data_IF_268429398645
#
_entry.id   IF_268429398645
#
_cell.length_a   1.000
_cell.length_b   1.000
_cell.length_c   1.000
_cell.angle_alpha   90.00
_cell.angle_beta   90.00
_cell.angle_gamma   90.00
#
_symmetry.space_group_name_H-M   'P 1'
#
loop_
_entity.id
_entity.type
_entity.pdbx_description
1 polymer ?
#
# COMPACT_ATOMS: atom_id res chain seq x y z
N UNK A 1 -3.08 15.32 17.07
CA UNK A 1 -4.10 15.55 17.41
C UNK A 1 -5.40 15.33 16.13
N UNK A 2 -4.98 14.81 14.53
CA UNK A 2 -5.81 14.41 13.93
C UNK A 2 -5.81 12.78 13.41
N UNK A 3 -5.29 12.19 14.79
CA UNK A 3 -5.81 10.67 14.66
C UNK A 3 -7.19 10.35 15.22
N UNK A 4 -7.76 11.44 15.33
CA UNK A 4 -9.50 10.69 15.82
C UNK A 4 -10.62 10.56 15.27
N UNK A 5 -10.54 11.25 13.51
CA UNK A 5 -11.67 11.06 13.11
C UNK A 5 -11.32 9.61 11.50
N UNK A 6 -10.39 8.96 12.30
CA UNK A 6 -10.09 8.11 11.03
C UNK A 6 -10.77 6.65 11.97
N UNK A 7 -10.07 6.95 13.33
CA UNK A 7 -10.21 5.47 14.16
C UNK A 7 -11.76 5.02 13.78
N UNK A 8 -13.11 5.67 14.15
CA UNK A 8 -14.04 5.73 13.86
C UNK A 8 -14.69 5.00 12.69
N UNK A 9 -14.11 5.16 11.41
CA UNK A 9 -14.11 4.69 10.54
C UNK A 9 -13.53 3.00 10.11
N UNK A 10 -12.53 3.16 10.81
CA UNK A 10 -11.83 1.74 10.74
C UNK A 10 -12.33 0.60 11.50
N UNK A 11 -13.18 0.71 12.75
CA UNK A 11 -14.03 -0.10 13.96
C UNK A 11 -14.87 -0.94 13.31
N UNK A 12 -16.14 0.03 12.17
CA UNK A 12 -16.92 -0.58 11.59
C UNK A 12 -16.72 -1.69 10.21
N UNK A 13 -15.84 -1.30 9.55
CA UNK A 13 -15.49 -2.07 7.86
C UNK A 13 -13.81 -3.22 8.32
N UNK A 14 -13.15 -2.81 9.64
CA UNK A 14 -12.24 -2.96 9.66
C UNK A 14 -11.05 -2.79 9.28
N UNK A 15 -9.79 -2.52 9.60
CA UNK A 15 -8.64 -2.06 8.85
C UNK A 15 -8.32 -2.80 7.90
N UNK A 16 -8.42 -4.38 7.54
CA UNK A 16 -8.16 -5.28 6.23
C UNK A 16 -9.20 -4.54 5.45
N UNK A 17 -9.98 -4.14 5.29
CA UNK A 17 -11.34 -3.52 4.17
C UNK A 17 -10.40 -2.41 3.45
N UNK A 18 -9.82 -1.55 4.35
CA UNK A 18 -9.12 -0.01 4.00
C UNK A 18 -8.04 -0.43 3.40
N UNK A 19 -7.40 -1.17 4.11
CA UNK A 19 -6.06 -1.60 3.50
C UNK A 19 -6.07 -2.51 1.84
N UNK A 20 -7.49 -2.89 1.89
CA UNK A 20 -7.37 -4.07 0.55
C UNK A 20 -7.97 -2.61 -0.53
N UNK A 21 -8.65 -1.63 -0.24
CA UNK A 21 -8.83 -0.75 -1.31
C UNK A 21 -8.33 0.26 -1.18
N UNK A 22 -6.90 0.61 -0.35
CA UNK A 22 -5.96 1.79 -0.80
C UNK A 22 -5.18 0.63 -1.81
N UNK A 23 -4.67 -0.62 -1.72
CA UNK A 23 -3.75 -1.06 -2.48
C UNK A 23 -4.27 -1.52 -3.70
N UNK A 24 -5.24 -1.63 -4.05
CA UNK A 24 -6.40 -1.96 -5.04
C UNK A 24 -6.34 -0.51 -5.90
N UNK A 25 -6.27 0.82 -5.59
CA UNK A 25 -6.91 2.44 -5.86
C UNK A 25 -5.70 2.27 -6.59
N UNK A 26 -4.29 2.06 -5.35
CA UNK A 26 -2.55 2.57 -5.80
C UNK A 26 -2.61 1.59 -7.51
N UNK A 27 -2.91 0.22 -7.00
CA UNK A 27 -2.68 -0.62 -8.54
C UNK A 27 -3.12 -0.18 -9.93
N UNK A 28 -4.54 0.25 -9.68
CA UNK A 28 -5.32 0.94 -10.46
C UNK A 28 -4.86 2.11 -11.17
N UNK A 29 -4.41 2.67 -10.85
CA UNK A 29 -3.37 4.33 -10.58
C UNK A 29 -2.13 3.63 -11.45
N UNK A 30 -1.43 2.71 -10.26
CA UNK A 30 -0.03 2.14 -11.31
C UNK A 30 -0.57 1.60 -12.82
N UNK A 31 -1.25 0.87 -12.99
CA UNK A 31 -1.39 0.38 -14.23
C UNK A 31 -1.93 1.36 -15.38
N UNK A 32 -2.77 2.66 -14.80
CA UNK A 32 -3.09 3.46 -15.43
C UNK A 32 -1.74 4.67 -16.06
N UNK A 33 -0.59 4.91 -15.20
CA UNK A 33 0.23 5.57 -15.53
C UNK A 33 1.45 4.98 -16.70
N UNK A 34 1.42 3.02 -16.68
CA UNK A 34 1.59 3.13 -17.48
C UNK A 34 0.86 3.05 -19.31
N UNK A 35 -0.31 3.15 -19.25
CA UNK A 35 -1.44 3.13 -20.55
C UNK A 35 -1.60 4.87 -21.02
N UNK A 36 -1.29 5.75 -20.28
CA UNK A 36 -1.60 7.18 -20.56
C UNK A 36 0.40 8.20 -20.34
N UNK A 37 0.42 9.13 -21.63
CA UNK A 37 1.84 10.03 -21.28
C UNK A 37 0.89 11.28 -21.27
N UNK A 38 -0.33 11.82 -20.82
CA UNK A 38 -0.86 12.84 -20.77
C UNK A 38 -0.60 13.13 -20.01
N UNK A 39 -0.11 14.65 -19.79
CA UNK A 39 -0.11 15.16 -18.33
C UNK A 39 -1.26 15.26 -17.39
N UNK A 40 -2.23 15.70 -17.76
CA UNK A 40 -3.27 16.10 -17.02
C UNK A 40 -4.16 14.34 -16.35
N UNK A 41 -4.06 13.49 -17.53
CA UNK A 41 -4.41 12.24 -16.85
C UNK A 41 -3.62 11.70 -15.59
N UNK A 42 -1.84 11.60 -15.83
CA UNK A 42 -0.81 11.40 -14.73
C UNK A 42 -0.84 12.15 -13.38
N UNK A 43 -1.40 13.58 -13.76
CA UNK A 43 -1.87 14.30 -12.71
C UNK A 43 -3.08 14.01 -11.68
N UNK A 44 -4.13 13.34 -12.64
CA UNK A 44 -4.97 12.27 -11.69
C UNK A 44 -5.34 11.11 -11.07
N UNK A 45 -4.49 10.42 -12.24
CA UNK A 45 -3.57 9.13 -11.87
C UNK A 45 -2.77 9.46 -10.07
N UNK A 46 -1.74 10.45 -9.63
CA UNK A 46 -1.41 11.07 -8.81
C UNK A 46 -2.29 11.27 -7.61
N UNK A 47 -3.52 11.81 -8.03
CA UNK A 47 -4.36 12.30 -6.99
C UNK A 47 -4.79 10.87 -6.30
N UNK A 48 -5.38 9.94 -6.95
CA UNK A 48 -5.76 8.64 -7.20
C UNK A 48 -4.94 8.08 -6.25
N UNK A 49 -3.76 7.83 -6.59
CA UNK A 49 -2.67 7.06 -5.85
C UNK A 49 -2.00 8.01 -4.11
N UNK A 50 -2.30 9.45 -4.37
CA UNK A 50 -2.12 9.59 -2.92
C UNK A 50 -3.37 9.31 -2.14
N UNK A 51 -4.86 9.32 -2.63
CA UNK A 51 -5.50 8.79 -1.95
C UNK A 51 -5.69 7.21 -1.25
N UNK A 52 -5.06 6.67 -1.84
CA UNK A 52 -4.61 5.58 -1.60
C UNK A 52 -3.97 5.32 -0.38
N UNK A 53 -2.54 5.97 -0.44
CA UNK A 53 -2.12 5.88 0.53
C UNK A 53 -2.45 6.86 1.63
N UNK A 54 -3.10 7.79 1.72
CA UNK A 54 -3.91 8.16 2.75
C UNK A 54 -4.64 7.18 3.42
N UNK A 55 -5.15 6.36 3.06
CA UNK A 55 -5.85 5.29 3.47
C UNK A 55 -5.09 4.43 4.35
N UNK A 56 -4.04 3.69 3.51
CA UNK A 56 -3.20 2.63 3.80
C UNK A 56 -2.38 3.04 5.41
N UNK A 57 -1.65 3.79 5.11
CA UNK A 57 -0.72 4.63 6.43
C UNK A 57 -1.71 4.47 7.78
N UNK A 58 -3.16 5.02 8.02
CA UNK A 58 -3.67 4.93 9.57
C UNK A 58 -4.34 2.94 9.36
N UNK A 59 -4.64 3.14 8.32
CA UNK A 59 -5.06 0.86 8.56
C UNK A 59 -3.78 0.15 8.97
N UNK A 60 -2.79 0.35 8.44
CA UNK A 60 -1.57 -0.50 8.37
C UNK A 60 -0.80 -0.12 10.21
N UNK A 61 -1.16 0.80 10.70
CA UNK A 61 -0.59 1.33 11.92
C UNK A 61 -1.82 1.22 12.92
N UNK A 62 -2.43 0.71 12.69
CA UNK A 62 -4.57 0.33 13.41
C UNK A 62 -3.68 -0.87 13.27
N UNK A 63 -3.60 -2.04 12.53
CA UNK A 63 -3.36 -3.34 12.59
C UNK A 63 -2.03 -3.74 13.85
N UNK A 64 -0.77 -2.95 13.15
CA UNK A 64 0.42 -3.02 14.13
C UNK A 64 -0.18 -2.97 15.72
N UNK A 65 -0.90 -1.04 15.57
CA UNK A 65 -1.34 -1.30 17.10
C UNK A 65 -1.54 -2.68 17.81
N UNK A 66 -2.87 -2.83 17.27
CA UNK A 66 -3.59 -4.41 17.55
C UNK A 66 -2.87 -5.73 17.97
N UNK A 67 -1.76 -5.89 17.42
CA UNK A 67 -0.73 -7.10 17.28
C UNK A 67 0.67 -6.71 18.20
N UNK A 68 0.70 -5.44 18.34
CA UNK A 68 1.62 -5.33 19.69
C UNK A 68 0.78 -4.89 21.03
N UNK A 69 1.77 -6.46 21.47
CA UNK A 69 1.45 -6.28 23.48
C UNK A 69 2.68 -5.28 23.65
N UNK A 70 2.70 -4.82 25.15
CA UNK A 70 3.53 -3.73 25.80
C UNK A 70 5.38 -4.78 25.20
N UNK A 71 5.24 -6.02 25.14
CA UNK A 71 6.64 -6.53 25.10
C UNK A 71 6.91 -6.21 23.90
N UNK A 72 5.64 -6.59 23.24
CA UNK A 72 6.37 -6.77 21.62
C UNK A 72 6.41 -5.64 20.78
N UNK A 73 6.08 -4.75 21.08
CA UNK A 73 5.74 -3.00 20.44
C UNK A 73 7.13 -3.11 19.49
N UNK A 74 8.11 -3.19 19.88
CA UNK A 74 9.01 -2.97 19.80
C UNK A 74 10.25 -3.95 18.55
N UNK A 75 9.61 -5.59 18.75
CA UNK A 75 10.04 -5.80 17.72
C UNK A 75 9.08 -5.88 16.50
N UNK A 76 7.92 -5.63 16.56
CA UNK A 76 7.04 -5.50 15.52
C UNK A 76 7.02 -3.93 14.84
N UNK A 77 7.79 -3.25 15.48
CA UNK A 77 8.20 -1.75 14.97
C UNK A 77 9.38 -1.87 14.05
N UNK A 78 10.50 -2.48 14.76
CA UNK A 78 11.69 -2.81 14.18
C UNK A 78 11.68 -3.81 12.55
N UNK A 79 10.53 -5.08 12.67
CA UNK A 79 9.72 -5.44 11.90
C UNK A 79 9.31 -4.39 9.94
N UNK A 80 8.36 -3.79 10.64
CA UNK A 80 7.83 -2.85 10.00
C UNK A 80 9.24 -2.04 9.22
N UNK A 81 10.12 -1.05 9.98
CA UNK A 81 11.17 -0.33 9.17
C UNK A 81 12.43 -0.90 8.57
N UNK A 82 12.06 -2.12 8.83
CA UNK A 82 13.09 -3.26 8.45
C UNK A 82 12.55 -3.24 6.80
N UNK A 83 11.20 -3.99 6.66
CA UNK A 83 10.91 -3.89 5.56
C UNK A 83 10.21 -2.54 4.96
N UNK A 84 10.18 -1.98 5.63
CA UNK A 84 10.03 -0.15 4.31
C UNK A 84 11.43 0.10 4.50
N UNK A 85 12.56 0.23 5.09
CA UNK A 85 13.88 0.68 4.31
C UNK A 85 14.53 -0.80 3.19
N UNK A 86 13.91 -2.04 2.99
CA UNK A 86 14.45 -2.89 2.39
C UNK A 86 13.53 -2.75 0.86
N UNK A 87 12.60 -2.11 1.18
CA UNK A 87 11.28 -1.88 -0.13
C UNK A 87 11.83 -0.28 -0.63
N UNK A 88 11.87 0.40 0.24
CA UNK A 88 12.79 1.80 -0.86
C UNK A 88 14.17 1.56 -0.81
N UNK A 89 14.98 0.23 -0.71
CA UNK A 89 16.54 -0.02 -1.49
C UNK A 89 15.81 -0.82 -2.91
N UNK A 90 15.08 -2.11 -2.21
CA UNK A 90 14.80 -3.01 -3.53
C UNK A 90 13.98 -2.43 -4.53
N UNK A 91 12.82 -1.65 -3.75
CA UNK A 91 11.89 -1.20 -5.24
C UNK A 91 12.71 0.22 -6.28
N UNK A 92 13.39 0.83 -6.45
CA UNK A 92 13.58 1.39 -7.51
C UNK A 92 14.86 0.47 -8.14
N UNK A 93 15.63 0.03 -7.50
CA UNK A 93 16.53 -0.95 -8.11
C UNK A 93 15.75 -1.57 -9.31
N UNK A 94 14.88 -2.48 -8.53
CA UNK A 94 13.80 -3.55 -9.29
C UNK A 94 13.08 -2.44 -10.61
N UNK A 95 12.53 -1.59 -10.15
CA UNK A 95 12.03 -0.38 -11.21
C UNK A 95 13.12 0.02 -12.54
N UNK A 96 14.25 0.53 -11.98
CA UNK A 96 15.09 0.79 -13.03
C UNK A 96 15.35 -0.39 -14.07
N UNK A 97 15.71 -1.44 -13.19
CA UNK A 97 16.37 -2.25 -14.27
C UNK A 97 15.70 -2.97 -14.90
N UNK A 98 13.97 -2.97 -14.66
CA UNK A 98 12.73 -3.51 -15.73
C UNK A 98 13.04 -2.25 -16.58
N UNK A 99 12.87 -0.86 -16.29
CA UNK A 99 12.67 0.10 -16.89
C UNK A 99 13.71 -0.07 -18.17
N UNK A 100 15.27 -0.37 -17.87
CA UNK A 100 15.75 -0.17 -18.77
C UNK A 100 15.88 -1.44 -19.64
N UNK A 101 15.24 -2.44 -19.40
CA UNK A 101 15.23 -3.70 -20.36
C UNK A 101 13.66 -3.81 -21.19
N UNK A 102 12.65 -2.88 -20.93
CA UNK A 102 11.26 -2.64 -21.11
C UNK A 102 10.47 -1.42 -21.57
N UNK A 103 11.42 -0.47 -20.97
CA UNK A 103 10.61 0.57 -21.53
C UNK A 103 9.89 1.19 -19.73
N UNK A 104 9.60 2.71 -20.00
CA UNK A 104 8.64 2.80 -18.39
C UNK A 104 7.06 2.61 -18.38
N UNK A 105 6.74 2.48 -19.73
CA UNK A 105 4.75 1.79 -19.73
C UNK A 105 4.78 0.72 -18.98
N UNK A 106 5.91 -0.10 -19.68
CA UNK A 106 5.76 -1.34 -19.50
C UNK A 106 6.29 -1.84 -17.95
N UNK A 107 7.01 -0.81 -17.40
CA UNK A 107 7.39 -0.62 -15.97
C UNK A 107 6.23 -1.07 -15.36
N UNK A 108 5.65 0.38 -15.32
CA UNK A 108 4.25 0.78 -14.59
C UNK A 108 3.16 -0.49 -14.86
N UNK A 109 3.03 -0.90 -15.84
CA UNK A 109 2.12 -1.67 -16.49
C UNK A 109 2.23 -3.47 -15.54
N UNK A 110 3.87 -3.37 -15.58
CA UNK A 110 4.36 -4.72 -14.67
C UNK A 110 4.16 -4.52 -13.07
N UNK A 111 4.44 -3.23 -12.56
CA UNK A 111 4.27 -2.37 -11.08
C UNK A 111 2.77 -3.04 -10.83
N UNK A 112 1.98 -2.08 -11.33
CA UNK A 112 0.48 -2.05 -11.48
C UNK A 112 0.07 -3.93 -11.53
N UNK A 113 0.31 -4.49 -11.97
CA UNK A 113 -0.09 -6.20 -12.25
C UNK A 113 0.70 -6.71 -10.64
N UNK A 114 1.76 -6.33 -10.29
CA UNK A 114 2.13 -6.99 -9.55
C UNK A 114 1.32 -6.41 -8.08
N UNK A 115 0.78 -5.24 -7.70
CA UNK A 115 0.43 -4.85 -6.73
C UNK A 115 -1.31 -5.38 -6.84
N UNK A 116 -1.91 -6.00 -7.73
CA UNK A 116 -2.88 -6.42 -7.69
C UNK A 116 -2.85 -7.62 -7.66
N UNK A 117 -1.77 -8.61 -7.40
CA UNK A 117 -1.39 -9.88 -6.79
C UNK A 117 -0.88 -9.83 -5.52
N UNK A 118 -0.59 -8.74 -5.13
CA UNK A 118 -0.56 -8.21 -3.46
C UNK A 118 -1.86 -8.19 -3.13
N UNK A 119 -2.92 -7.36 -3.57
CA UNK A 119 -4.07 -7.12 -3.30
C UNK A 119 -5.17 -8.53 -3.06
N UNK A 120 -4.73 -8.94 -4.48
CA UNK A 120 -5.69 -10.65 -4.35
C UNK A 120 -4.93 -11.80 -2.63
N UNK A 121 -3.52 -11.66 -2.75
CA UNK A 121 -3.11 -12.06 -1.45
C UNK A 121 -3.73 -11.63 -0.25
N UNK A 122 -3.60 -10.73 -0.08
CA UNK A 122 -4.41 -10.04 0.98
C UNK A 122 -5.62 -9.99 1.26
N UNK A 123 -6.81 -10.09 -0.11
CA UNK A 123 -7.89 -10.91 0.65
C UNK A 123 -8.24 -12.04 0.94
N UNK A 124 -6.88 -13.18 0.53
CA UNK A 124 -6.90 -14.47 0.62
C UNK A 124 -6.43 -14.63 2.19
N UNK A 125 -5.65 -13.80 2.45
CA UNK A 125 -5.03 -13.96 3.60
C UNK A 125 -6.25 -13.64 5.26
N UNK A 126 -6.20 -14.66 5.79
CA UNK A 126 -6.91 -14.29 6.71
C UNK A 126 -6.15 -13.42 8.39
N UNK A 127 -6.54 -11.88 7.90
CA UNK A 127 -6.72 -11.41 8.95
C UNK A 127 -7.26 -11.61 10.24
N UNK A 128 -6.87 -12.19 10.69
CA UNK A 128 -6.88 -12.56 12.67
C UNK A 128 -6.48 -11.50 13.31
N UNK A 129 -7.43 -10.35 12.78
CA UNK A 129 -6.98 -9.27 14.10
C UNK A 129 -8.36 -9.22 14.82
N UNK A 130 -7.73 -10.07 16.14
CA UNK A 130 -8.80 -10.40 17.51
C UNK A 130 -8.88 -8.55 17.86
N UNK A 131 -10.76 -8.25 16.98
CA UNK A 131 -10.93 -6.89 17.78
C UNK A 131 -11.55 -7.55 19.64
N UNK A 132 -10.89 -6.37 19.91
CA UNK A 132 -11.28 -6.64 21.57
C UNK A 132 -12.82 -6.21 21.57
#
# INVERSE_FOLDING_TARGET
MVSTFIGGYIDRRGAKGIIIAGIFLIALSTLGFGLTTRPMLLFLLSLITGIGDALLLPAVMSVIDTLSSYHTKERISGVKVFAESAGYFVGPLAAGAVTALLGFSEAFVALGIFLIVITAVTIVMPFRVKQP
#
